data_IF_151746684757
#
_entry.id   IF_151746684757
#
_cell.length_a   1.000
_cell.length_b   1.000
_cell.length_c   1.000
_cell.angle_alpha   90.00
_cell.angle_beta   90.00
_cell.angle_gamma   90.00
#
_symmetry.space_group_name_H-M   'P 1'
#
loop_
_entity.id
_entity.type
_entity.pdbx_description
1 polymer ?
#
# COMPACT_ATOMS: atom_id res chain seq x y z
N UNK A 1 41.00 3.27 44.88
CA UNK A 1 39.67 1.95 44.70
C UNK A 1 38.72 3.15 43.87
N UNK A 2 38.46 3.81 42.37
CA UNK A 2 37.42 3.83 41.61
C UNK A 2 37.91 2.91 40.95
N UNK A 3 36.38 2.51 40.29
CA UNK A 3 35.64 1.49 39.16
C UNK A 3 35.19 2.43 38.59
N UNK A 4 35.08 2.87 37.25
CA UNK A 4 34.49 3.77 36.32
C UNK A 4 33.38 2.45 35.71
N UNK A 5 32.27 2.22 36.47
CA UNK A 5 31.18 1.58 35.75
C UNK A 5 30.66 1.98 34.23
N UNK A 6 31.24 0.92 33.55
CA UNK A 6 30.86 1.13 31.99
C UNK A 6 29.54 0.92 31.76
N UNK A 7 28.61 1.90 31.50
CA UNK A 7 27.41 1.64 30.91
C UNK A 7 27.17 0.42 30.04
N UNK A 8 26.70 0.00 30.01
CA UNK A 8 26.48 -1.31 28.99
C UNK A 8 25.69 -0.32 27.71
N UNK A 9 27.19 0.01 26.65
CA UNK A 9 27.14 0.26 24.94
C UNK A 9 25.63 -0.69 24.83
N UNK A 10 24.70 -0.01 24.20
CA UNK A 10 23.49 -0.69 23.73
C UNK A 10 23.82 -1.20 22.22
N UNK A 11 24.46 -1.90 21.96
CA UNK A 11 24.62 -2.42 20.92
C UNK A 11 23.62 -3.27 19.83
N UNK A 12 22.52 -2.20 19.61
CA UNK A 12 21.48 -2.83 18.55
C UNK A 12 22.65 -3.32 17.35
N UNK A 13 22.16 -4.56 17.28
CA UNK A 13 22.78 -5.28 15.92
C UNK A 13 21.67 -4.61 14.53
N UNK A 14 22.73 -4.44 13.41
CA UNK A 14 22.61 -4.15 12.20
C UNK A 14 21.46 -4.54 11.48
N UNK A 15 21.75 -6.37 11.83
CA UNK A 15 20.59 -6.86 11.37
C UNK A 15 19.93 -6.75 12.00
N UNK A 16 19.66 -6.79 12.95
CA UNK A 16 17.90 -7.00 13.95
C UNK A 16 16.99 -5.81 13.43
N UNK A 17 17.55 -4.50 13.14
CA UNK A 17 16.75 -3.79 12.39
C UNK A 17 16.38 -3.08 11.04
N UNK A 18 17.57 -4.38 9.98
CA UNK A 18 17.07 -4.56 8.74
C UNK A 18 15.84 -5.89 8.67
N UNK A 19 15.73 -6.73 9.84
CA UNK A 19 15.01 -7.60 9.58
C UNK A 19 13.64 -6.54 10.09
N UNK A 20 13.39 -5.92 10.98
CA UNK A 20 12.66 -4.80 11.32
C UNK A 20 11.61 -4.25 10.32
N UNK A 21 12.73 -3.30 9.44
CA UNK A 21 12.24 -2.58 8.23
C UNK A 21 11.69 -3.75 7.17
N UNK A 22 12.16 -4.95 6.84
CA UNK A 22 11.63 -5.70 5.70
C UNK A 22 9.90 -6.02 6.87
N UNK A 23 10.34 -6.15 7.79
CA UNK A 23 8.84 -6.97 8.44
C UNK A 23 7.75 -5.74 8.01
N UNK A 24 8.10 -4.46 8.73
CA UNK A 24 7.12 -3.43 8.78
C UNK A 24 6.48 -3.21 6.41
N UNK A 25 8.00 -3.03 6.15
CA UNK A 25 7.42 -3.23 4.73
C UNK A 25 6.27 -4.02 4.40
N UNK A 26 6.51 -5.75 4.51
CA UNK A 26 6.03 -6.79 4.37
C UNK A 26 4.19 -6.32 4.97
N UNK A 27 4.63 -5.84 5.98
CA UNK A 27 3.06 -5.30 6.57
C UNK A 27 1.91 -4.22 5.83
N UNK A 28 2.34 -3.17 5.37
CA UNK A 28 2.43 -2.70 4.55
C UNK A 28 2.07 -2.80 3.38
N UNK A 29 2.53 -3.87 2.35
CA UNK A 29 2.38 -4.68 1.22
C UNK A 29 0.91 -5.18 1.45
N UNK A 30 0.64 -5.89 2.67
CA UNK A 30 -0.25 -6.96 2.74
C UNK A 30 -1.52 -6.07 3.05
N UNK A 31 -0.96 -4.62 3.91
CA UNK A 31 -2.49 -3.62 3.72
C UNK A 31 -2.69 -3.41 2.56
N UNK A 32 -1.86 -2.53 1.57
CA UNK A 32 -2.35 -2.51 0.58
C UNK A 32 -3.19 -3.38 -0.25
N UNK A 33 -2.33 -4.77 -0.40
CA UNK A 33 -3.28 -5.66 -0.87
C UNK A 33 -4.50 -5.86 -0.67
N UNK A 34 -4.56 -5.82 0.42
CA UNK A 34 -6.19 -6.00 1.13
C UNK A 34 -7.61 -4.76 0.87
N UNK A 35 -6.97 -3.68 0.96
CA UNK A 35 -7.08 -2.57 0.29
C UNK A 35 -7.44 -2.42 -0.89
N UNK A 36 -6.52 -3.01 -1.76
CA UNK A 36 -7.03 -2.95 -3.13
C UNK A 36 -7.99 -4.04 -3.67
N UNK A 37 -7.69 -5.02 -2.85
CA UNK A 37 -8.78 -6.49 -3.06
C UNK A 37 -10.19 -5.37 -3.22
N UNK A 38 -10.27 -4.88 -1.96
CA UNK A 38 -11.34 -4.12 -1.59
C UNK A 38 -12.23 -3.20 -2.41
N UNK A 39 -11.58 -2.37 -2.99
CA UNK A 39 -11.60 -1.31 -3.80
C UNK A 39 -12.23 -1.97 -5.36
N UNK A 40 -11.21 -3.29 -5.50
CA UNK A 40 -11.84 -3.65 -6.37
C UNK A 40 -12.90 -4.69 -6.48
N UNK A 41 -13.45 -5.10 -5.41
CA UNK A 41 -14.56 -6.04 -4.95
C UNK A 41 -15.54 -4.63 -5.09
N UNK A 42 -15.52 -3.82 -4.45
CA UNK A 42 -16.90 -2.52 -4.78
C UNK A 42 -16.88 -2.06 -5.84
N UNK A 43 -15.87 -2.02 -7.07
CA UNK A 43 -16.16 -1.21 -7.96
C UNK A 43 -16.55 -1.82 -8.93
N UNK A 44 -16.13 -3.81 -9.06
CA UNK A 44 -16.80 -4.59 -9.96
C UNK A 44 -17.95 -5.38 -9.24
N UNK A 45 -18.68 -5.07 -8.10
CA UNK A 45 -19.92 -6.09 -7.48
C UNK A 45 -21.19 -4.60 -7.11
N UNK A 46 -20.73 -3.53 -6.66
CA UNK A 46 -21.57 -2.00 -5.76
C UNK A 46 -22.53 -2.19 -7.65
N UNK A 47 -24.07 -2.47 -7.21
CA UNK A 47 -24.99 -2.55 -8.59
C UNK A 47 -25.24 -0.70 -8.70
N UNK A 48 -24.68 -0.43 -6.77
CA UNK A 48 -25.30 1.67 -7.04
C UNK A 48 -24.33 2.16 -7.27
N UNK A 49 -23.59 1.98 -7.51
CA UNK A 49 -21.82 2.92 -7.37
C UNK A 49 -22.26 3.32 -9.20
N UNK A 50 -21.70 4.74 -8.95
CA UNK A 50 -21.48 5.59 -10.12
C UNK A 50 -20.27 5.38 -10.72
N UNK A 51 -19.73 6.12 -12.09
CA UNK A 51 -19.03 5.89 -12.68
C UNK A 51 -17.43 7.16 -12.17
N UNK A 52 -18.57 7.83 -11.58
CA UNK A 52 -17.54 8.72 -10.44
C UNK A 52 -17.24 8.73 -9.38
N UNK A 53 -18.22 7.82 -8.38
CA UNK A 53 -17.87 6.96 -7.14
C UNK A 53 -16.70 6.21 -7.63
N UNK A 54 -16.94 5.23 -8.35
CA UNK A 54 -15.77 3.98 -8.46
C UNK A 54 -14.29 5.41 -9.32
N UNK A 55 -14.13 5.92 -10.01
CA UNK A 55 -13.36 6.65 -10.31
C UNK A 55 -12.39 7.73 -8.89
N UNK A 56 -13.47 8.17 -7.87
CA UNK A 56 -12.86 8.61 -7.29
C UNK A 56 -12.20 7.49 -5.84
N UNK A 57 -12.57 6.29 -5.81
CA UNK A 57 -12.16 5.28 -5.12
C UNK A 57 -11.07 5.20 -5.68
N UNK A 58 -10.89 4.81 -6.62
CA UNK A 58 -9.84 4.58 -8.05
C UNK A 58 -8.32 5.92 -7.50
N UNK A 59 -9.06 6.86 -7.45
CA UNK A 59 -8.05 7.98 -7.06
C UNK A 59 -7.39 8.06 -5.43
N UNK A 60 -8.49 7.58 -4.78
CA UNK A 60 -8.15 7.44 -3.37
C UNK A 60 -7.30 6.30 -3.04
N UNK A 61 -7.51 5.34 -4.07
CA UNK A 61 -6.69 3.83 -3.66
C UNK A 61 -5.26 4.63 -4.26
N UNK A 62 -4.72 5.35 -4.82
CA UNK A 62 -4.02 5.40 -5.29
C UNK A 62 -2.81 6.78 -4.30
N UNK A 63 -3.95 7.23 -3.68
CA UNK A 63 -3.67 8.57 -2.85
C UNK A 63 -2.83 7.37 -1.56
N UNK A 64 -3.56 6.69 -0.97
CA UNK A 64 -3.55 5.74 -0.07
C UNK A 64 -1.88 4.72 -0.40
N UNK A 65 -2.10 4.49 -1.67
CA UNK A 65 -0.99 3.89 -1.96
C UNK A 65 0.43 4.22 -1.71
N UNK A 66 0.13 5.69 -2.24
CA UNK A 66 1.51 6.81 -2.62
C UNK A 66 1.82 7.14 -0.95
N UNK A 67 0.82 7.42 -0.15
CA UNK A 67 1.17 7.42 1.29
C UNK A 67 2.00 6.15 1.90
N UNK A 68 1.64 5.21 2.11
CA UNK A 68 2.42 3.86 2.50
C UNK A 68 3.47 3.33 1.66
N UNK A 69 3.83 4.44 0.21
CA UNK A 69 4.70 3.95 -0.67
C UNK A 69 5.61 5.11 -0.90
N UNK A 70 5.85 6.24 -0.73
CA UNK A 70 5.97 7.59 -1.44
C UNK A 70 6.73 7.31 -2.60
N UNK A 71 7.94 6.51 -3.14
CA UNK A 71 8.59 6.44 -4.12
C UNK A 71 8.70 5.23 -4.81
N UNK A 72 7.25 4.79 -4.91
CA UNK A 72 6.69 3.50 -5.58
C UNK A 72 5.76 3.71 -6.50
N UNK A 73 5.62 5.13 -6.68
CA UNK A 73 4.59 5.30 -7.41
C UNK A 73 4.53 4.39 -8.78
N UNK A 74 5.47 4.77 -9.71
CA UNK A 74 5.73 3.66 -10.87
C UNK A 74 5.14 2.19 -10.74
N UNK A 75 5.79 1.50 -9.77
CA UNK A 75 5.58 -0.11 -9.13
C UNK A 75 3.73 0.06 -8.95
N UNK A 76 2.82 0.52 -8.90
CA UNK A 76 1.70 1.20 -7.96
C UNK A 76 1.12 1.24 -9.98
N UNK A 77 1.44 2.06 -10.80
CA UNK A 77 0.59 2.70 -11.76
C UNK A 77 1.10 1.04 -13.22
N UNK A 78 2.44 0.39 -12.35
CA UNK A 78 2.14 -0.74 -13.69
C UNK A 78 0.91 -2.15 -13.50
N UNK A 79 1.30 -2.28 -11.62
CA UNK A 79 0.66 -3.10 -11.25
C UNK A 79 -1.53 -3.04 -11.12
N UNK A 80 -1.74 -1.77 -10.70
CA UNK A 80 -3.22 -1.57 -10.33
C UNK A 80 -3.93 -0.71 -11.26
N UNK A 81 -3.26 0.33 -11.29
CA UNK A 81 -4.02 1.38 -12.25
C UNK A 81 -4.49 0.15 -14.34
N UNK A 82 -3.80 -0.10 -14.78
CA UNK A 82 -4.23 -1.03 -15.75
C UNK A 82 -5.33 -1.79 -15.25
N UNK A 83 -5.27 -2.77 -13.88
CA UNK A 83 -6.59 -3.34 -13.90
C UNK A 83 -7.72 -2.64 -13.35
N UNK A 84 -8.12 -1.56 -12.44
CA UNK A 84 -8.68 -0.40 -11.92
C UNK A 84 -9.05 0.00 -13.41
N UNK A 85 -8.97 0.51 -14.49
CA UNK A 85 -9.31 0.85 -15.58
C UNK A 85 -10.07 0.13 -16.21
N UNK A 86 -9.58 -1.20 -16.54
CA UNK A 86 -10.23 -2.39 -16.96
C UNK A 86 -11.45 -2.72 -16.47
N UNK A 87 -11.62 -2.85 -14.54
CA UNK A 87 -12.84 -3.01 -14.23
C UNK A 87 -13.58 -2.02 -14.38
N UNK A 88 -13.49 -0.56 -14.47
CA UNK A 88 -14.25 0.35 -14.78
C UNK A 88 -15.04 0.59 -15.86
N UNK A 89 -14.10 0.27 -17.01
CA UNK A 89 -14.29 0.16 -18.53
C UNK A 89 -15.45 -0.87 -18.56
N UNK A 90 -15.05 -2.13 -17.94
CA UNK A 90 -16.17 -3.11 -18.59
C UNK A 90 -17.43 -2.72 -17.20
N UNK A 91 -17.13 -2.80 -16.51
CA UNK A 91 -18.57 -2.16 -15.47
C UNK A 91 -19.41 -1.20 -16.28
N UNK A 92 -18.74 -0.52 -16.12
CA UNK A 92 -19.35 1.16 -16.79
C UNK A 92 -19.97 0.89 -18.40
N UNK A 93 -19.45 0.47 -19.54
CA UNK A 93 -19.59 0.04 -20.55
C UNK A 93 -18.45 1.47 -21.48
N UNK A 94 -17.66 1.89 -20.55
CA UNK A 94 -16.71 3.08 -21.35
C UNK A 94 -15.90 2.48 -22.75
N UNK A 95 -16.41 3.22 -23.61
CA UNK A 95 -15.72 2.96 -24.95
C UNK A 95 -14.38 3.65 -25.10
#
# INVERSE_FOLDING_TARGET
MNLPQRAPKETTFPQQEAIREREEESKKIRRLQVMMSMVMSVIGQDPSLTVEEASELAAGAKRAALAMFPDKELAYDLLYKPRLQRLIRERFRLQ
#
